data_IF_826478062725
#
_entry.id   IF_826478062725
#
_cell.length_a   1.000
_cell.length_b   1.000
_cell.length_c   1.000
_cell.angle_alpha   90.00
_cell.angle_beta   90.00
_cell.angle_gamma   90.00
#
_symmetry.space_group_name_H-M   'P 1'
#
loop_
_entity.id
_entity.type
_entity.pdbx_description
1 polymer ?
#
# COMPACT_ATOMS: atom_id res chain seq x y z
N UNK A 1 34.85 89.73 -6.81
CA UNK A 1 33.75 88.98 -7.46
C UNK A 1 34.29 88.27 -9.05
N UNK A 2 34.43 86.86 -8.83
CA UNK A 2 34.51 85.73 -9.74
C UNK A 2 33.49 84.75 -9.69
N UNK A 3 33.36 84.78 -10.81
CA UNK A 3 31.76 83.76 -11.73
C UNK A 3 32.15 81.86 -10.86
N UNK A 4 31.21 81.14 -11.03
CA UNK A 4 30.75 80.14 -11.32
C UNK A 4 29.64 79.64 -11.15
N UNK A 5 29.16 79.01 -12.27
CA UNK A 5 27.32 78.16 -12.04
C UNK A 5 27.69 76.62 -11.61
N UNK A 6 26.42 76.28 -10.59
CA UNK A 6 25.72 75.21 -9.75
C UNK A 6 26.27 73.89 -11.02
N UNK A 7 26.53 73.04 -10.43
CA UNK A 7 26.50 71.48 -10.89
C UNK A 7 25.72 70.50 -9.74
N UNK A 8 24.70 69.95 -10.62
CA UNK A 8 24.31 68.75 -9.32
C UNK A 8 24.68 67.76 -9.06
N UNK A 9 24.64 66.52 -8.09
CA UNK A 9 24.96 65.35 -8.18
C UNK A 9 24.70 64.67 -8.76
N UNK A 10 25.72 63.83 -9.80
CA UNK A 10 25.44 62.53 -10.58
C UNK A 10 25.16 61.58 -9.66
N UNK A 11 23.79 60.97 -10.25
CA UNK A 11 23.20 59.67 -9.93
C UNK A 11 24.59 58.48 -9.14
N UNK A 12 23.85 57.82 -7.97
CA UNK A 12 23.91 57.27 -6.76
C UNK A 12 24.39 55.83 -8.23
N UNK A 13 24.62 54.47 -7.38
CA UNK A 13 24.72 53.61 -8.10
C UNK A 13 23.15 52.47 -8.03
N UNK A 14 23.21 52.43 -9.35
CA UNK A 14 22.14 51.26 -9.08
C UNK A 14 22.93 49.82 -9.36
N UNK A 15 22.27 48.75 -8.60
CA UNK A 15 22.78 47.59 -9.22
C UNK A 15 21.60 46.53 -7.56
N UNK A 16 20.74 45.68 -8.71
CA UNK A 16 19.59 45.59 -7.98
C UNK A 16 19.81 43.50 -7.29
N UNK A 17 19.43 42.92 -6.25
CA UNK A 17 20.04 41.79 -5.58
C UNK A 17 19.82 40.22 -6.77
N UNK A 18 20.81 39.75 -6.35
CA UNK A 18 20.75 38.53 -6.44
C UNK A 18 19.87 37.75 -5.97
N UNK A 19 19.46 36.62 -6.80
CA UNK A 19 18.94 35.01 -6.39
C UNK A 19 18.20 34.85 -7.78
N UNK A 20 18.41 34.31 -8.45
CA UNK A 20 18.46 33.33 -9.53
C UNK A 20 19.11 31.90 -9.60
N UNK A 21 18.62 31.10 -9.99
CA UNK A 21 19.60 29.56 -10.55
C UNK A 21 20.01 29.13 -9.62
N UNK A 22 19.60 27.48 -9.26
CA UNK A 22 20.12 26.27 -9.18
C UNK A 22 19.31 25.23 -9.55
N UNK A 23 19.29 25.01 -10.80
CA UNK A 23 18.62 23.72 -11.10
C UNK A 23 19.93 22.22 -11.52
N UNK A 24 19.85 21.34 -11.14
CA UNK A 24 20.86 20.34 -11.89
C UNK A 24 22.26 20.06 -11.47
N UNK A 25 22.61 19.04 -10.50
CA UNK A 25 23.82 18.61 -10.23
C UNK A 25 23.49 17.03 -10.30
N UNK A 26 23.65 15.76 -11.03
CA UNK A 26 23.64 14.37 -10.65
C UNK A 26 25.57 13.89 -10.45
N UNK A 27 25.25 13.44 -9.55
CA UNK A 27 26.34 11.74 -9.36
C UNK A 27 27.71 11.88 -9.28
N UNK A 28 28.72 11.18 -8.08
CA UNK A 28 29.48 10.30 -8.12
C UNK A 28 30.58 10.26 -6.98
N UNK A 29 29.92 9.32 -6.06
CA UNK A 29 30.50 9.15 -5.02
C UNK A 29 31.53 7.95 -5.06
N UNK A 30 32.45 7.69 -5.79
CA UNK A 30 33.29 6.34 -5.74
C UNK A 30 34.25 6.40 -4.77
N UNK A 31 33.72 5.15 -4.35
CA UNK A 31 35.11 4.67 -3.53
C UNK A 31 36.45 4.46 -3.78
N UNK A 32 36.92 5.47 -2.39
CA UNK A 32 38.89 5.09 -2.29
C UNK A 32 38.80 5.15 -0.81
N UNK A 33 38.99 3.95 -0.16
CA UNK A 33 39.97 4.15 0.73
C UNK A 33 40.04 2.63 1.57
N UNK A 34 39.94 1.31 1.49
CA UNK A 34 40.19 0.39 1.81
C UNK A 34 42.07 -0.26 1.63
N UNK A 35 42.48 -0.39 2.19
CA UNK A 35 44.03 -1.03 2.12
C UNK A 35 44.15 -2.46 2.01
N UNK A 36 44.50 -2.93 0.57
CA UNK A 36 44.67 -4.44 0.96
C UNK A 36 45.71 -4.55 1.75
N UNK A 37 45.59 -5.50 2.30
CA UNK A 37 46.56 -6.46 3.14
C UNK A 37 46.72 -7.64 2.37
N UNK A 38 47.56 -8.20 1.27
CA UNK A 38 47.57 -9.45 0.83
C UNK A 38 47.84 -10.61 1.83
N UNK A 39 47.29 -11.51 2.79
CA UNK A 39 47.74 -12.37 3.28
C UNK A 39 47.58 -13.89 2.58
N UNK A 40 48.38 -15.12 2.51
CA UNK A 40 48.26 -15.85 1.54
C UNK A 40 46.81 -17.00 1.96
N UNK A 41 46.02 -17.22 1.00
CA UNK A 41 45.38 -17.59 0.83
C UNK A 41 44.97 -19.17 1.21
N UNK A 42 44.50 -19.62 2.18
CA UNK A 42 44.78 -21.14 2.90
C UNK A 42 43.62 -22.01 1.63
N UNK A 43 44.64 -23.06 1.24
CA UNK A 43 44.43 -24.44 0.52
C UNK A 43 42.48 -24.85 0.56
N UNK A 44 41.71 -24.72 -0.31
CA UNK A 44 40.37 -25.10 -0.17
C UNK A 44 40.29 -26.34 0.00
N UNK A 45 39.41 -26.41 1.50
CA UNK A 45 38.80 -27.50 1.84
C UNK A 45 36.96 -27.34 0.63
N UNK A 46 37.20 -28.61 -0.31
CA UNK A 46 36.39 -29.30 -0.91
C UNK A 46 35.32 -29.35 -0.01
N UNK A 47 34.07 -28.97 -0.29
CA UNK A 47 32.79 -29.48 0.33
C UNK A 47 32.05 -28.36 1.13
N UNK A 48 31.89 -26.95 -0.24
CA UNK A 48 30.68 -26.34 0.34
C UNK A 48 29.81 -26.62 -0.07
N UNK A 49 28.30 -27.42 0.70
CA UNK A 49 27.21 -27.47 0.37
C UNK A 49 26.81 -25.58 0.40
N UNK A 50 26.31 -25.89 -1.48
CA UNK A 50 25.56 -24.47 -1.25
C UNK A 50 24.34 -24.33 -0.59
N UNK A 51 24.36 -23.33 0.34
CA UNK A 51 23.13 -22.73 0.89
C UNK A 51 22.34 -22.53 -0.01
N UNK A 52 21.12 -23.14 -0.61
CA UNK A 52 20.22 -22.68 -1.62
C UNK A 52 19.14 -22.09 -0.56
N UNK A 53 18.54 -20.84 -0.74
CA UNK A 53 18.07 -20.37 0.14
C UNK A 53 16.54 -20.77 -0.33
N UNK A 54 15.83 -21.61 0.43
CA UNK A 54 14.62 -22.30 0.25
C UNK A 54 13.14 -21.53 0.13
N UNK A 55 13.87 -20.01 -0.12
CA UNK A 55 12.74 -19.39 -0.25
C UNK A 55 12.18 -18.80 -1.79
N UNK A 56 11.43 -18.77 -2.20
CA UNK A 56 10.95 -18.08 -3.51
C UNK A 56 11.05 -16.90 -3.76
N UNK A 57 12.32 -16.14 -4.04
CA UNK A 57 12.23 -14.73 -3.75
C UNK A 57 11.16 -13.77 -4.69
N UNK A 58 10.17 -13.83 -4.38
CA UNK A 58 9.18 -12.90 -5.21
C UNK A 58 9.24 -11.48 -5.22
N UNK A 59 9.14 -10.91 -6.29
CA UNK A 59 8.86 -9.45 -6.64
C UNK A 59 7.33 -9.14 -6.98
N UNK A 60 7.61 -7.99 -5.90
CA UNK A 60 5.75 -7.65 -5.80
C UNK A 60 4.86 -7.64 -7.23
N UNK A 61 5.59 -7.09 -8.53
CA UNK A 61 5.24 -7.53 -9.82
C UNK A 61 4.73 -9.57 -9.83
N UNK A 62 4.97 -10.10 -9.28
CA UNK A 62 4.96 -11.63 -9.61
C UNK A 62 3.63 -12.37 -8.88
N UNK A 63 3.28 -11.11 -7.61
CA UNK A 63 2.09 -11.78 -6.63
C UNK A 63 0.83 -10.84 -6.79
N UNK A 64 1.69 -9.63 -7.52
CA UNK A 64 -0.22 -8.55 -7.81
C UNK A 64 -1.13 -9.54 -8.95
N UNK A 65 -2.29 -9.13 -8.21
CA UNK A 65 -3.26 -9.88 -9.23
C UNK A 65 -3.67 -11.30 -9.06
N UNK A 66 -2.58 -11.60 -8.03
CA UNK A 66 -2.77 -13.16 -7.84
C UNK A 66 -3.29 -13.92 -6.49
N UNK A 67 -2.68 -13.12 -5.64
CA UNK A 67 -2.84 -13.00 -4.12
C UNK A 67 -3.05 -11.69 -3.82
N UNK A 68 -3.98 -12.34 -2.67
CA UNK A 68 -4.99 -11.08 -2.17
C UNK A 68 -5.34 -11.43 -0.18
N UNK A 69 -5.41 -10.45 -0.02
CA UNK A 69 -5.75 -10.54 1.51
C UNK A 69 -7.05 -10.43 1.49
N UNK A 70 -7.66 -11.41 1.91
CA UNK A 70 -9.08 -11.83 1.23
C UNK A 70 -9.98 -11.89 2.74
N UNK A 71 -9.29 -12.33 3.61
CA UNK A 71 -10.69 -11.76 4.73
C UNK A 71 -9.66 -11.80 6.05
N UNK A 72 -10.40 -10.82 6.92
CA UNK A 72 -9.60 -10.47 8.09
C UNK A 72 -10.79 -10.68 9.09
N UNK A 73 -10.26 -11.68 10.60
CA UNK A 73 -10.44 -11.44 12.11
C UNK A 73 -9.89 -10.88 12.80
N UNK A 74 -10.61 -10.26 13.60
CA UNK A 74 -9.73 -9.08 14.72
C UNK A 74 -10.30 -9.57 16.01
N UNK A 75 -11.38 -9.65 16.23
CA UNK A 75 -12.54 -10.41 17.63
C UNK A 75 -12.97 -11.29 17.19
N UNK A 76 -12.32 -12.45 16.89
CA UNK A 76 -12.30 -13.92 17.08
C UNK A 76 -12.15 -14.54 18.99
N UNK A 77 -13.64 -14.96 18.89
CA UNK A 77 -14.22 -15.24 20.02
C UNK A 77 -14.90 -16.60 19.80
N UNK A 78 -15.52 -17.41 18.69
CA UNK A 78 -15.95 -18.78 18.45
C UNK A 78 -15.53 -19.11 17.04
N UNK A 79 -15.50 -18.25 15.83
CA UNK A 79 -15.22 -18.47 14.37
C UNK A 79 -14.46 -19.98 14.02
N UNK A 80 -13.44 -19.39 14.19
CA UNK A 80 -11.97 -20.19 13.69
C UNK A 80 -11.14 -20.39 15.15
N UNK A 81 -10.76 -21.55 15.26
CA UNK A 81 -9.34 -21.47 16.66
C UNK A 81 -8.19 -21.94 15.94
N UNK A 82 -7.22 -21.73 16.51
CA UNK A 82 -5.79 -22.48 16.08
C UNK A 82 -5.61 -23.51 16.26
N UNK A 83 -4.23 -24.00 16.28
CA UNK A 83 -3.80 -25.60 16.61
C UNK A 83 -3.64 -25.75 18.09
N UNK A 84 -4.04 -25.06 19.05
CA UNK A 84 -4.56 -25.05 19.99
C UNK A 84 -5.52 -24.99 20.74
N UNK A 85 -6.23 -24.62 19.68
CA UNK A 85 -7.83 -24.11 20.23
C UNK A 85 -7.98 -22.85 20.95
N UNK A 86 -7.17 -22.04 20.64
CA UNK A 86 -7.44 -20.76 21.37
C UNK A 86 -7.89 -19.66 19.83
N UNK A 87 -8.99 -18.45 20.19
CA UNK A 87 -9.40 -17.77 19.20
C UNK A 87 -8.60 -16.60 19.15
N UNK A 88 -7.43 -16.65 18.21
CA UNK A 88 -6.72 -15.25 18.04
C UNK A 88 -7.14 -14.60 16.86
N UNK A 89 -6.50 -13.53 16.40
CA UNK A 89 -6.53 -12.93 15.56
C UNK A 89 -6.11 -13.20 14.58
N UNK A 90 -6.78 -13.52 12.84
CA UNK A 90 -5.92 -13.81 11.66
C UNK A 90 -6.57 -13.22 10.71
N UNK A 91 -5.37 -13.05 9.57
CA UNK A 91 -5.30 -12.79 8.19
C UNK A 91 -5.82 -14.03 7.11
N UNK A 92 -6.31 -13.90 6.40
CA UNK A 92 -6.60 -15.05 5.39
C UNK A 92 -5.86 -14.92 3.79
N UNK A 93 -5.02 -14.92 2.90
CA UNK A 93 -4.59 -15.04 1.87
C UNK A 93 -5.19 -15.85 0.84
N UNK A 94 -5.88 -15.14 0.09
CA UNK A 94 -6.39 -16.45 -1.14
C UNK A 94 -5.44 -15.80 -2.72
N UNK A 95 -5.62 -17.15 -3.44
CA UNK A 95 -4.72 -17.30 -4.61
C UNK A 95 -5.86 -17.50 -5.52
N UNK A 96 -6.06 -16.53 -6.22
CA UNK A 96 -6.76 -16.40 -7.59
C UNK A 96 -6.29 -17.18 -8.85
N UNK A 97 -4.88 -17.19 -8.71
CA UNK A 97 -4.13 -17.66 -10.14
C UNK A 97 -4.75 -19.38 -10.31
N UNK A 98 -4.61 -19.89 -11.36
CA UNK A 98 -4.60 -20.95 -11.94
C UNK A 98 -3.80 -22.06 -11.59
N UNK A 99 -2.47 -21.97 -10.49
CA UNK A 99 -1.40 -22.59 -10.33
C UNK A 99 -1.16 -22.32 -8.37
N UNK A 100 -0.37 -23.55 -8.03
CA UNK A 100 -0.34 -23.38 -6.75
C UNK A 100 0.82 -22.63 -6.74
N UNK A 101 0.50 -21.72 -5.50
CA UNK A 101 1.89 -20.72 -5.28
C UNK A 101 2.51 -21.19 -3.78
N UNK A 102 3.80 -21.42 -4.11
CA UNK A 102 4.67 -21.00 -2.90
C UNK A 102 4.84 -20.02 -2.03
N UNK A 103 4.58 -19.74 -0.98
CA UNK A 103 4.35 -18.71 -0.04
C UNK A 103 5.12 -18.34 0.83
N UNK A 104 6.40 -19.11 0.66
CA UNK A 104 7.82 -18.88 1.78
C UNK A 104 8.65 -17.67 1.01
N UNK A 105 8.79 -16.92 2.45
CA UNK A 105 9.41 -15.72 1.49
C UNK A 105 8.51 -14.55 1.52
N UNK A 106 6.65 -14.69 1.08
CA UNK A 106 6.14 -13.66 1.20
C UNK A 106 5.94 -12.95 2.42
N UNK A 107 5.76 -11.65 2.11
CA UNK A 107 5.49 -10.98 3.35
C UNK A 107 4.52 -10.29 4.36
N UNK A 108 3.86 -10.03 4.99
CA UNK A 108 2.68 -9.84 5.76
C UNK A 108 3.05 -8.25 6.51
N UNK A 109 2.26 -7.40 6.63
CA UNK A 109 2.61 -6.78 7.63
C UNK A 109 0.90 -5.85 8.10
N UNK A 110 0.75 -5.24 9.00
CA UNK A 110 0.12 -4.56 9.71
C UNK A 110 0.25 -2.83 8.84
N UNK A 111 1.26 -2.49 8.18
CA UNK A 111 1.87 -1.19 8.40
C UNK A 111 2.42 -0.49 7.08
N UNK A 112 2.51 0.60 6.73
CA UNK A 112 2.99 0.83 5.55
C UNK A 112 4.20 1.42 6.23
N UNK A 113 4.72 1.58 6.96
CA UNK A 113 6.11 2.04 7.69
C UNK A 113 7.36 0.77 7.40
N UNK A 114 6.86 -0.50 7.35
CA UNK A 114 7.49 -1.53 7.23
C UNK A 114 6.74 -2.35 6.62
N UNK A 115 6.81 -2.37 5.08
CA UNK A 115 5.94 -3.11 4.25
C UNK A 115 6.31 -4.78 3.80
N UNK A 116 7.28 -4.83 4.76
CA UNK A 116 7.75 -6.44 4.67
C UNK A 116 7.96 -7.15 5.81
N UNK A 117 7.46 -6.24 7.42
CA UNK A 117 7.64 -6.94 8.50
C UNK A 117 7.52 -8.09 9.01
N UNK A 118 6.78 -8.76 8.83
CA UNK A 118 6.99 -10.48 8.83
C UNK A 118 6.90 -10.99 7.46
N UNK A 119 7.73 -11.99 7.40
CA UNK A 119 7.80 -13.15 6.42
C UNK A 119 7.39 -14.84 6.77
N UNK A 120 6.62 -14.97 5.95
CA UNK A 120 5.99 -16.47 5.65
C UNK A 120 7.56 -17.69 5.55
N UNK A 121 7.28 -18.04 6.65
CA UNK A 121 8.17 -19.08 6.75
C UNK A 121 8.49 -20.61 5.38
N UNK A 122 9.72 -20.20 5.05
CA UNK A 122 9.73 -21.28 4.02
C UNK A 122 9.63 -22.34 4.44
N UNK A 123 8.70 -23.24 4.59
CA UNK A 123 8.30 -24.59 5.19
C UNK A 123 7.28 -25.45 3.78
N UNK A 124 7.61 -26.84 4.21
CA UNK A 124 6.57 -27.79 2.68
C UNK A 124 5.59 -27.07 2.86
N UNK A 125 4.60 -26.83 3.93
CA UNK A 125 3.32 -26.56 4.31
C UNK A 125 2.93 -25.33 3.83
N UNK A 126 3.91 -24.23 3.50
CA UNK A 126 3.66 -22.71 2.95
C UNK A 126 3.33 -22.56 1.62
N UNK A 127 2.28 -23.18 1.03
CA UNK A 127 1.69 -23.46 0.07
C UNK A 127 0.51 -23.20 -0.71
N UNK A 128 -0.14 -22.34 -0.91
CA UNK A 128 -1.77 -22.38 -1.52
C UNK A 128 -2.24 -22.54 -3.11
N UNK A 129 -2.69 -23.97 -2.95
CA UNK A 129 -3.65 -24.12 -4.40
C UNK A 129 -4.26 -23.13 -5.41
N UNK A 130 -4.25 -23.54 -6.45
CA UNK A 130 -5.30 -22.54 -6.92
C UNK A 130 -6.78 -22.47 -6.85
N UNK A 131 -6.92 -21.73 -6.76
CA UNK A 131 -8.38 -20.81 -5.50
C UNK A 131 -8.18 -21.36 -4.26
N UNK A 132 -7.14 -21.72 -3.79
CA UNK A 132 -7.35 -21.95 -2.32
C UNK A 132 -6.97 -20.67 -1.44
N UNK A 133 -6.73 -21.12 0.09
CA UNK A 133 -7.17 -19.87 0.88
C UNK A 133 -5.73 -20.20 1.99
N UNK A 134 -4.96 -19.31 2.41
CA UNK A 134 -4.15 -19.65 3.46
C UNK A 134 -4.20 -18.65 4.45
N UNK A 135 -4.37 -19.07 6.06
CA UNK A 135 -4.45 -18.14 7.64
C UNK A 135 -2.87 -18.14 7.93
N UNK A 136 -3.00 -17.10 8.30
CA UNK A 136 -2.00 -16.49 9.19
C UNK A 136 -2.35 -15.93 10.01
N UNK A 137 -2.09 -16.63 11.56
CA UNK A 137 -2.44 -16.02 13.30
C UNK A 137 -1.61 -15.12 13.24
N UNK A 138 -2.44 -13.59 14.59
CA UNK A 138 -1.91 -12.74 13.96
C UNK A 138 -1.30 -12.37 15.84
N UNK A 139 -0.81 -13.29 16.46
CA UNK A 139 -1.02 -13.12 18.07
C UNK A 139 0.86 -13.02 18.99
N UNK A 140 2.04 -13.07 17.31
CA UNK A 140 3.01 -12.64 18.18
C UNK A 140 3.91 -14.20 18.39
N UNK A 141 2.91 -15.20 18.80
CA UNK A 141 3.80 -16.35 19.01
C UNK A 141 4.89 -16.60 17.71
N UNK A 142 5.79 -17.15 17.71
CA UNK A 142 6.72 -17.51 16.97
C UNK A 142 7.46 -18.95 17.13
N UNK A 143 6.60 -19.67 18.00
CA UNK A 143 8.11 -20.90 18.94
C UNK A 143 7.51 -21.79 17.66
N UNK A 144 6.71 -22.01 16.91
CA UNK A 144 6.47 -23.01 15.61
C UNK A 144 6.19 -22.08 14.37
N UNK A 145 7.38 -22.04 13.52
CA UNK A 145 7.11 -21.79 12.47
C UNK A 145 5.96 -22.53 11.09
N UNK A 146 5.82 -23.45 11.61
CA UNK A 146 4.82 -24.57 10.92
C UNK A 146 3.62 -23.88 11.07
N UNK A 147 3.36 -23.38 12.51
CA UNK A 147 1.83 -22.97 12.49
C UNK A 147 1.75 -21.49 11.97
N UNK A 148 2.63 -20.85 11.30
CA UNK A 148 1.91 -19.71 10.39
C UNK A 148 1.34 -18.66 11.30
N UNK A 149 2.08 -18.35 12.54
CA UNK A 149 1.57 -16.95 13.67
C UNK A 149 2.67 -15.67 13.20
N UNK A 150 2.29 -15.01 12.76
CA UNK A 150 3.14 -13.54 12.00
C UNK A 150 3.36 -13.06 14.23
N UNK A 151 4.36 -12.43 13.62
CA UNK A 151 5.75 -12.07 14.84
C UNK A 151 4.70 -11.06 15.71
N UNK A 152 3.40 -10.51 15.13
CA UNK A 152 2.90 -9.10 15.40
C UNK A 152 1.94 -8.90 16.00
N UNK A 153 0.99 -8.75 16.28
CA UNK A 153 -0.27 -8.36 17.09
C UNK A 153 -0.53 -6.87 16.76
N UNK A 154 -1.86 -6.96 15.83
CA UNK A 154 -2.73 -6.03 15.30
C UNK A 154 -3.11 -4.26 16.30
N UNK A 155 -2.70 -3.46 16.08
CA UNK A 155 -3.19 -2.57 17.31
C UNK A 155 -4.52 -2.25 17.12
N UNK A 156 -5.35 -2.99 17.72
CA UNK A 156 -7.41 -2.92 18.12
C UNK A 156 -7.63 -1.47 17.90
N UNK A 157 -6.94 -0.62 17.69
CA UNK A 157 -7.73 0.95 17.64
C UNK A 157 -7.24 1.68 16.16
N UNK A 158 -8.64 2.02 15.67
CA UNK A 158 -8.61 2.70 14.60
C UNK A 158 -8.21 1.89 13.26
N UNK A 159 -7.73 3.18 12.02
CA UNK A 159 -7.28 2.81 10.96
C UNK A 159 -5.74 1.72 11.15
N UNK A 160 -5.39 0.63 10.20
CA UNK A 160 -4.34 -0.28 10.01
C UNK A 160 -4.54 -0.58 8.80
N UNK A 161 -3.52 -0.81 7.87
CA UNK A 161 -3.27 -0.71 6.57
C UNK A 161 -2.21 -2.45 6.82
N UNK A 162 -3.47 -3.38 6.19
CA UNK A 162 -3.07 -4.38 5.78
C UNK A 162 -1.68 -5.20 4.49
N UNK A 163 -0.72 -5.40 4.67
CA UNK A 163 0.43 -4.96 3.30
C UNK A 163 0.60 -6.26 3.17
N UNK A 164 0.73 -6.85 1.94
CA UNK A 164 0.94 -8.28 1.02
C UNK A 164 2.34 -7.89 0.60
N UNK A 165 3.22 -8.86 0.77
CA UNK A 165 4.33 -8.99 -0.11
C UNK A 165 5.28 -7.37 -0.75
N UNK A 166 5.06 -6.30 0.57
CA UNK A 166 5.40 -4.89 0.07
C UNK A 166 4.94 -3.98 -1.08
N UNK A 167 3.35 -4.68 -0.89
CA UNK A 167 2.41 -3.68 -1.78
C UNK A 167 1.86 -4.56 -2.61
N UNK A 168 1.86 -5.72 -3.17
CA UNK A 168 1.36 -7.04 -3.94
C UNK A 168 -0.59 -6.82 -3.83
N UNK A 169 -0.52 -6.76 -2.65
CA UNK A 169 -2.07 -6.56 -2.10
C UNK A 169 -1.93 -5.41 -1.07
N UNK A 170 -3.05 -4.53 -1.09
CA UNK A 170 -3.10 -3.73 0.02
C UNK A 170 -4.57 -3.57 0.55
N UNK A 171 -4.64 -3.52 1.72
CA UNK A 171 -6.15 -3.56 2.72
C UNK A 171 -6.33 -2.67 3.67
N UNK A 172 -7.21 -1.31 3.48
CA UNK A 172 -7.40 -0.46 4.57
C UNK A 172 -8.29 -0.92 5.39
N UNK A 173 -8.78 -0.73 6.86
CA UNK A 173 -9.25 -0.89 7.31
C UNK A 173 -9.27 0.02 8.60
N UNK A 174 -10.78 0.07 9.42
CA UNK A 174 -10.86 0.72 10.54
C UNK A 174 -11.18 -0.35 11.35
N UNK A 175 -10.40 -0.55 12.29
CA UNK A 175 -10.14 -1.58 13.50
C UNK A 175 -11.17 -2.01 14.35
N UNK A 176 -11.79 -0.41 14.52
CA UNK A 176 -13.00 -0.09 15.65
C UNK A 176 -14.24 -0.65 14.94
N UNK A 177 -14.51 -0.93 13.79
CA UNK A 177 -15.52 -1.81 13.25
C UNK A 177 -15.23 -3.74 13.44
N UNK A 178 -15.02 -4.06 13.79
CA UNK A 178 -14.58 -5.72 14.12
C UNK A 178 -15.16 -5.89 15.53
N UNK A 179 -16.60 -6.36 15.09
CA UNK A 179 -17.15 -6.86 16.13
C UNK A 179 -16.87 -8.07 16.30
N UNK A 180 -17.02 -9.01 17.78
CA UNK A 180 -16.95 -10.43 18.06
C UNK A 180 -17.43 -11.28 17.22
N UNK A 181 -16.77 -12.13 16.52
CA UNK A 181 -17.01 -12.99 15.08
C UNK A 181 -17.78 -12.23 14.26
N UNK A 182 -17.23 -11.10 14.00
CA UNK A 182 -17.27 -10.58 12.68
C UNK A 182 -15.73 -10.29 12.07
N UNK A 183 -16.18 -10.80 10.78
CA UNK A 183 -14.62 -10.22 9.66
C UNK A 183 -14.93 -9.21 8.71
N UNK A 184 -14.27 -8.93 7.99
CA UNK A 184 -14.29 -8.25 6.79
C UNK A 184 -13.60 -9.11 5.51
N UNK A 185 -13.76 -9.13 4.29
CA UNK A 185 -13.72 -9.39 3.59
C UNK A 185 -13.54 -9.17 1.89
N UNK A 186 -12.89 -10.08 1.07
CA UNK A 186 -13.23 -9.21 -0.33
C UNK A 186 -14.87 -10.25 -0.60
N UNK A 187 -15.68 -9.54 -1.54
CA UNK A 187 -16.94 -10.24 -2.28
C UNK A 187 -16.78 -9.67 -3.54
N UNK A 188 -16.54 -10.71 -4.40
CA UNK A 188 -16.32 -12.37 -4.34
C UNK A 188 -14.81 -12.38 -3.61
N UNK A 189 -14.25 -13.55 -3.36
CA UNK A 189 -12.82 -13.41 -3.54
C UNK A 189 -11.95 -13.24 -4.40
N UNK A 190 -10.70 -12.50 -4.06
CA UNK A 190 -9.70 -11.55 -4.58
C UNK A 190 -10.72 -10.57 -5.59
N UNK A 191 -11.61 -9.73 -5.52
CA UNK A 191 -12.78 -9.10 -5.90
C UNK A 191 -12.43 -8.18 -5.19
N UNK A 192 -13.04 -6.69 -5.54
CA UNK A 192 -12.41 -5.10 -5.61
C UNK A 192 -13.18 -5.04 -4.58
N UNK A 193 -14.64 -5.60 -4.05
CA UNK A 193 -15.29 -4.90 -2.62
C UNK A 193 -14.59 -5.99 -1.58
N UNK A 194 -14.26 -4.77 -0.09
CA UNK A 194 -13.95 -5.24 0.80
C UNK A 194 -15.00 -5.23 2.09
N UNK A 195 -15.29 -5.68 2.73
CA UNK A 195 -16.56 -5.24 3.36
C UNK A 195 -17.13 -6.65 4.91
N UNK A 196 -17.71 -5.88 5.46
CA UNK A 196 -18.52 -6.98 6.60
C UNK A 196 -18.93 -8.39 6.41
N UNK A 197 -18.43 -9.35 7.08
CA UNK A 197 -18.92 -10.19 7.03
C UNK A 197 -19.72 -11.27 8.13
N UNK A 198 -20.96 -11.31 7.91
CA UNK A 198 -21.82 -11.38 9.48
C UNK A 198 -21.13 -13.16 9.94
N UNK A 199 -20.72 -13.77 8.73
CA UNK A 199 -20.36 -15.14 8.72
C UNK A 199 -19.52 -15.95 8.39
N UNK A 200 -18.42 -15.56 8.86
CA UNK A 200 -16.73 -16.13 8.92
C UNK A 200 -16.77 -17.28 8.15
N UNK A 201 -15.44 -16.76 7.27
CA UNK A 201 -15.28 -18.33 5.77
C UNK A 201 -14.04 -18.86 5.73
N UNK A 202 -13.32 -18.61 6.91
CA UNK A 202 -11.98 -19.51 7.15
C UNK A 202 -11.63 -20.47 6.13
N UNK A 203 -10.70 -20.69 5.54
CA UNK A 203 -10.20 -21.65 4.11
C UNK A 203 -11.40 -21.90 3.64
N UNK A 204 -12.76 -21.11 3.03
CA UNK A 204 -13.71 -21.15 1.98
C UNK A 204 -14.37 -19.75 1.50
N UNK A 205 -14.74 -20.11 0.35
CA UNK A 205 -14.89 -18.09 -0.51
C UNK A 205 -15.84 -17.68 0.63
N UNK A 206 -16.22 -16.34 0.52
CA UNK A 206 -16.61 -15.24 1.02
C UNK A 206 -17.80 -15.08 0.71
N UNK A 207 -18.18 -15.56 -0.22
CA UNK A 207 -19.78 -15.06 -0.93
C UNK A 207 -21.07 -16.36 0.20
N UNK A 208 -21.96 -15.10 0.58
CA UNK A 208 -22.94 -15.31 1.17
C UNK A 208 -24.34 -16.22 0.35
N UNK A 209 -24.22 -16.07 -0.65
CA UNK A 209 -25.10 -16.74 -1.75
C UNK A 209 -24.58 -16.39 -3.09
N UNK A 210 -24.70 -17.44 -4.18
CA UNK A 210 -24.21 -18.00 -5.30
C UNK A 210 -25.75 -17.71 -6.29
N UNK A 211 -25.72 -16.85 -7.23
CA UNK A 211 -24.08 -16.20 -7.16
C UNK A 211 -23.82 -14.74 -6.74
N UNK A 212 -22.59 -14.91 -6.88
CA UNK A 212 -21.25 -14.08 -6.05
C UNK A 212 -21.65 -12.39 -6.45
N UNK A 213 -22.97 -12.07 -6.59
CA UNK A 213 -23.09 -10.78 -7.37
C UNK A 213 -23.28 -9.90 -6.29
N UNK A 214 -22.45 -9.07 -5.75
CA UNK A 214 -22.63 -7.76 -5.12
C UNK A 214 -22.09 -6.71 -6.79
N UNK A 215 -23.44 -6.53 -6.97
CA UNK A 215 -23.05 -5.26 -7.96
C UNK A 215 -22.43 -4.53 -7.13
N UNK A 216 -21.67 -4.42 -8.38
CA UNK A 216 -20.18 -3.32 -8.07
C UNK A 216 -19.88 -2.51 -7.78
N UNK A 217 -20.62 -1.47 -6.52
CA UNK A 217 -21.06 -0.08 -6.49
C UNK A 217 -20.07 0.79 -6.62
N UNK A 218 -19.99 0.96 -8.00
CA UNK A 218 -19.02 2.26 -9.07
C UNK A 218 -19.11 3.32 -7.92
N UNK A 219 -17.76 3.57 -7.55
CA UNK A 219 -18.26 4.81 -6.56
C UNK A 219 -17.15 5.75 -7.47
N UNK A 220 -18.21 6.75 -7.54
CA UNK A 220 -17.80 8.25 -8.38
C UNK A 220 -16.21 8.81 -7.28
N UNK A 221 -15.75 8.96 -8.09
CA UNK A 221 -14.64 10.11 -7.50
C UNK A 221 -14.21 11.03 -8.68
N UNK A 222 -13.12 12.47 -8.73
CA UNK A 222 -12.78 13.17 -9.18
C UNK A 222 -11.27 12.65 -9.17
N UNK A 223 -10.90 12.47 -10.45
CA UNK A 223 -9.38 12.57 -10.27
C UNK A 223 -8.45 13.91 -10.01
N UNK A 224 -7.53 13.41 -8.64
CA UNK A 224 -6.83 14.23 -8.59
C UNK A 224 -7.33 15.54 -7.17
N UNK A 225 -8.84 14.97 -6.93
CA UNK A 225 -9.15 15.41 -5.70
C UNK A 225 -8.98 14.01 -4.43
N UNK A 226 -8.16 14.43 -3.95
CA UNK A 226 -6.96 13.78 -3.10
C UNK A 226 -7.79 14.02 -1.57
N UNK A 227 -8.39 15.08 -1.24
CA UNK A 227 -8.88 15.21 -0.07
C UNK A 227 -10.62 15.04 -0.06
N UNK A 228 -10.64 14.67 -1.00
CA UNK A 228 -12.23 14.10 -1.41
C UNK A 228 -13.53 15.67 -1.20
N UNK A 229 -12.92 16.82 -1.25
CA UNK A 229 -13.71 18.05 -0.88
C UNK A 229 -14.73 18.69 -1.88
N UNK A 230 -14.31 18.01 -3.02
CA UNK A 230 -14.86 18.03 -4.84
C UNK A 230 -14.63 19.18 -5.53
N UNK A 231 -13.48 19.53 -5.09
CA UNK A 231 -12.68 20.62 -5.90
C UNK A 231 -10.84 19.89 -5.87
N UNK A 232 -10.37 19.85 -7.72
CA UNK A 232 -9.00 19.67 -7.80
C UNK A 232 -8.10 21.18 -7.42
N UNK A 233 -7.42 21.50 -6.12
CA UNK A 233 -6.72 22.35 -5.94
C UNK A 233 -5.46 22.42 -5.53
N UNK A 234 -4.77 23.42 -5.09
CA UNK A 234 -3.22 23.16 -4.13
C UNK A 234 -3.22 21.97 -2.97
N UNK A 235 -4.55 22.29 -2.27
CA UNK A 235 -4.81 21.66 -0.82
C UNK A 235 -4.44 19.73 -1.30
N UNK A 236 -5.37 19.55 -2.38
CA UNK A 236 -5.08 18.10 -2.81
C UNK A 236 -3.61 17.68 -3.08
N UNK A 237 -2.57 18.83 -3.77
CA UNK A 237 -1.35 18.65 -4.00
C UNK A 237 -0.69 18.70 -2.64
N UNK A 238 -0.83 18.99 -1.77
CA UNK A 238 -0.40 19.31 -0.54
C UNK A 238 -0.82 17.90 0.37
N UNK A 239 -2.30 17.49 0.03
CA UNK A 239 -2.62 15.99 0.35
C UNK A 239 -1.91 14.72 -0.31
N UNK A 240 -1.35 14.92 -1.21
CA UNK A 240 -0.48 13.73 -1.59
C UNK A 240 0.42 13.96 -1.66
N UNK A 241 1.28 15.12 -1.28
CA UNK A 241 3.00 14.92 -1.36
C UNK A 241 2.61 14.50 0.31
N UNK A 242 1.74 14.90 1.35
CA UNK A 242 2.35 14.23 2.75
C UNK A 242 1.78 12.90 2.45
N UNK A 243 0.75 12.03 1.77
CA UNK A 243 0.40 10.80 1.36
C UNK A 243 2.05 10.33 0.92
N UNK A 244 2.80 10.50 -0.28
CA UNK A 244 3.83 10.11 -0.71
C UNK A 244 5.12 9.86 0.35
N UNK A 245 5.36 11.10 0.84
CA UNK A 245 6.60 11.46 1.61
C UNK A 245 6.43 11.01 3.54
N UNK A 246 5.19 11.00 4.10
CA UNK A 246 4.96 11.40 5.47
C UNK A 246 4.17 9.89 5.82
N UNK A 247 3.72 8.79 5.11
CA UNK A 247 2.83 7.96 5.67
C UNK A 247 1.82 8.53 5.71
N UNK A 248 0.78 9.47 5.60
CA UNK A 248 -0.25 9.81 5.91
C UNK A 248 -1.54 8.92 5.87
N UNK A 249 -2.30 9.50 6.65
CA UNK A 249 -3.47 8.74 6.88
C UNK A 249 -4.54 8.61 5.21
N UNK A 250 -4.56 7.60 5.07
CA UNK A 250 -4.97 7.04 3.18
C UNK A 250 -6.67 7.74 3.50
N UNK A 251 -7.22 8.53 2.00
CA UNK A 251 -8.47 9.06 1.85
C UNK A 251 -8.72 7.21 1.59
N UNK A 252 -10.45 7.34 1.66
CA UNK A 252 -10.98 6.10 1.15
C UNK A 252 -11.15 5.98 0.31
N UNK A 253 -10.45 6.33 -1.05
CA UNK A 253 -10.47 6.01 -2.13
C UNK A 253 -8.89 6.59 -2.44
N UNK A 254 -8.32 5.46 -3.10
CA UNK A 254 -7.25 5.52 -4.00
C UNK A 254 -6.74 6.17 -5.32
N UNK A 255 -8.15 5.94 -6.00
CA UNK A 255 -8.01 6.04 -7.37
C UNK A 255 -7.89 7.94 -7.76
N UNK A 256 -8.21 8.61 -6.83
CA UNK A 256 -7.94 10.31 -7.01
C UNK A 256 -6.66 10.36 -6.88
N UNK A 257 -5.52 9.87 -6.40
CA UNK A 257 -4.50 9.58 -5.59
C UNK A 257 -3.40 9.28 -7.13
N UNK A 258 -3.39 8.25 -7.78
CA UNK A 258 -2.91 7.98 -8.97
C UNK A 258 -3.27 8.72 -10.17
N UNK A 259 -2.50 10.59 -9.79
CA UNK A 259 -3.47 11.38 -11.11
C UNK A 259 -3.16 11.36 -12.34
N UNK A 260 -1.79 10.41 -12.38
CA UNK A 260 -1.17 10.26 -13.74
C UNK A 260 -1.85 9.05 -14.40
N UNK A 261 -2.74 7.99 -13.87
CA UNK A 261 -3.58 6.50 -14.10
C UNK A 261 -2.12 5.32 -14.59
N UNK A 262 -1.13 5.50 -14.25
CA UNK A 262 -0.80 4.54 -14.59
C UNK A 262 -0.13 3.22 -13.45
N UNK A 263 -1.01 3.15 -12.62
CA UNK A 263 -1.09 2.19 -11.53
C UNK A 263 -0.45 2.17 -10.24
N UNK A 264 0.53 3.23 -9.84
CA UNK A 264 1.23 3.66 -9.30
C UNK A 264 1.20 4.99 -8.71
N UNK A 265 0.83 5.18 -7.26
CA UNK A 265 0.78 6.62 -6.73
C UNK A 265 1.89 6.88 -6.10
N UNK A 266 2.65 8.19 -6.45
CA UNK A 266 3.98 8.55 -6.14
C UNK A 266 4.77 10.02 -6.86
N UNK A 267 5.08 10.33 -6.41
CA UNK A 267 5.93 11.59 -6.96
C UNK A 267 5.38 11.97 -8.53
N UNK A 268 5.22 10.61 -9.53
CA UNK A 268 5.25 11.42 -10.64
C UNK A 268 3.36 11.92 -11.03
N UNK A 269 2.41 11.31 -9.43
CA UNK A 269 1.21 12.26 -9.67
C UNK A 269 1.64 13.15 -8.80
N UNK A 270 1.90 13.52 -8.23
CA UNK A 270 2.72 14.98 -7.72
C UNK A 270 2.79 16.20 -8.96
N UNK A 271 3.60 15.76 -9.44
CA UNK A 271 4.15 16.48 -10.49
C UNK A 271 3.03 16.37 -11.96
N UNK A 272 1.71 15.36 -12.05
CA UNK A 272 0.92 15.44 -12.81
C UNK A 272 0.05 16.35 -11.79
N UNK A 273 -0.36 16.73 -11.40
CA UNK A 273 -1.39 17.46 -10.60
C UNK A 273 -0.48 18.57 -10.49
N UNK A 274 0.20 19.16 -10.08
CA UNK A 274 1.31 20.50 -10.12
C UNK A 274 1.26 21.29 -11.35
N UNK A 275 1.02 20.05 -12.43
CA UNK A 275 1.25 20.45 -14.00
C UNK A 275 0.23 21.30 -14.28
N UNK A 276 -0.92 20.21 -13.55
CA UNK A 276 -2.36 20.41 -14.31
C UNK A 276 -2.88 21.43 -13.60
N UNK A 277 -2.71 22.17 -12.57
CA UNK A 277 -3.35 23.16 -11.84
C UNK A 277 -2.15 24.00 -12.60
N UNK A 278 -1.41 24.01 -12.55
CA UNK A 278 -0.40 25.54 -13.52
C UNK A 278 -0.66 25.27 -15.33
N UNK A 279 -1.66 24.26 -15.62
CA UNK A 279 -2.24 24.46 -16.85
C UNK A 279 -1.41 23.95 -17.91
N UNK A 280 -0.01 23.08 -17.59
CA UNK A 280 0.80 22.81 -18.48
C UNK A 280 0.48 21.22 -18.69
N UNK A 281 -0.22 20.31 -17.97
CA UNK A 281 -1.12 19.27 -18.09
C UNK A 281 -2.70 19.07 -18.10
N UNK A 282 -2.69 17.27 -18.47
CA UNK A 282 -4.30 17.48 -18.48
C UNK A 282 -4.54 16.03 -17.59
N UNK A 283 -5.40 16.64 -16.59
CA UNK A 283 -5.55 15.05 -15.71
C UNK A 283 -6.73 14.07 -16.24
N UNK A 284 -6.70 12.60 -16.54
CA UNK A 284 -7.13 11.43 -17.18
C UNK A 284 -8.70 11.71 -16.30
N UNK A 285 -9.91 11.12 -17.34
CA UNK A 285 -10.87 11.26 -16.39
C UNK A 285 -10.65 10.13 -15.38
N UNK A 286 -11.67 9.96 -14.27
CA UNK A 286 -12.80 11.12 -14.01
C UNK A 286 -12.16 12.53 -13.92
N UNK A 287 -12.60 13.26 -14.47
CA UNK A 287 -11.89 15.10 -14.48
C UNK A 287 -12.70 15.89 -15.18
N UNK A 288 -12.61 16.94 -15.25
CA UNK A 288 -13.34 17.33 -13.51
C UNK A 288 -14.51 17.27 -12.90
N UNK A 289 -15.50 16.66 -13.22
CA UNK A 289 -16.91 15.76 -12.57
C UNK A 289 -16.37 14.63 -12.33
N UNK A 290 -17.27 14.35 -10.82
CA UNK A 290 -16.95 13.01 -10.44
C UNK A 290 -17.66 11.75 -11.58
N UNK A 291 -16.70 10.70 -11.83
CA UNK A 291 -17.36 9.58 -12.26
C UNK A 291 -16.57 8.33 -11.76
N UNK A 292 -17.09 7.37 -12.77
CA UNK A 292 -16.38 6.17 -13.14
C UNK A 292 -14.52 5.97 -13.04
N UNK A 293 -13.84 5.12 -12.83
CA UNK A 293 -12.57 4.55 -13.44
C UNK A 293 -12.94 4.39 -14.53
N UNK A 294 -12.01 4.98 -15.88
CA UNK A 294 -12.55 4.56 -17.01
C UNK A 294 -11.67 3.42 -17.61
N UNK A 295 -9.97 3.37 -16.91
CA UNK A 295 -9.74 2.21 -17.15
C UNK A 295 -9.66 0.87 -16.58
N UNK A 296 -10.13 1.08 -15.56
CA UNK A 296 -10.58 -0.52 -14.52
C UNK A 296 -9.97 -1.45 -15.01
N UNK A 297 -8.46 -0.93 -14.87
CA UNK A 297 -7.35 -2.47 -14.74
C UNK A 297 -6.10 -1.80 -13.68
N UNK A 298 -6.48 -0.61 -12.74
CA UNK A 298 -5.36 -0.28 -11.35
C UNK A 298 -5.84 -0.84 -10.55
N UNK A 299 -5.01 -1.53 -9.23
CA UNK A 299 -5.12 -2.22 -8.10
C UNK A 299 -5.91 -1.53 -7.09
N UNK A 300 -6.68 0.09 -7.43
CA UNK A 300 -6.76 1.24 -6.30
C UNK A 300 -8.49 0.85 -6.90
N UNK A 301 -9.15 0.71 -5.68
CA UNK A 301 -10.37 1.26 -5.96
C UNK A 301 -11.02 1.88 -4.59
N UNK A 302 -12.09 3.13 -5.01
CA UNK A 302 -12.51 3.87 -4.15
C UNK A 302 -14.00 2.75 -3.72
N UNK A 303 -13.28 1.97 -2.30
CA UNK A 303 -13.94 1.20 -1.26
C UNK A 303 -15.15 2.22 -0.74
N UNK A 304 -16.44 2.10 -0.36
CA UNK A 304 -17.25 2.58 0.32
C UNK A 304 -16.87 1.93 1.74
N UNK A 305 -16.29 2.45 2.49
CA UNK A 305 -16.55 2.31 4.10
C UNK A 305 -17.99 3.09 4.14
N UNK A 306 -19.04 1.66 4.78
CA UNK A 306 -20.21 2.48 4.63
C UNK A 306 -19.83 2.47 6.36
N UNK A 307 -19.38 4.28 6.47
CA UNK A 307 -19.88 4.97 7.49
C UNK A 307 -21.66 4.51 7.64
N UNK A 308 -21.87 3.87 8.94
CA UNK A 308 -22.91 3.27 9.51
C UNK A 308 -24.05 4.30 8.53
N UNK A 309 -25.24 3.55 8.08
CA UNK A 309 -26.31 3.68 7.64
C UNK A 309 -27.00 3.30 9.69
N UNK A 310 -27.03 4.37 10.23
CA UNK A 310 -27.66 4.10 11.73
C UNK A 310 -29.22 4.23 10.89
N UNK A 311 -29.26 2.82 10.99
CA UNK A 311 -31.10 3.17 10.09
C UNK A 311 -32.04 4.28 11.10
N UNK A 312 -32.07 5.47 10.37
CA UNK A 312 -33.58 6.14 10.42
C UNK A 312 -34.38 5.20 10.21
N UNK A 313 -35.22 4.46 11.44
CA UNK A 313 -36.13 3.96 11.53
C UNK A 313 -37.43 4.69 12.20
N UNK A 314 -38.59 5.09 11.12
CA UNK A 314 -39.38 6.49 11.27
C UNK A 314 -39.96 5.79 12.65
#
# INVERSE_FOLDING_TARGET
MNDHPRREPRRGAARPGLWVACVALIALVACKDSVLRSGPVPRALEGEATFVDPCPGYEVSELLGKLYINEIMIVNESAHPDETGAFVAWVEIYNASASEIDLGGVALSDTLSDVNKWVIPCVEDARIAAGGYFIVYLDGDTTNPDDFHASFIPNMTGQTDFVLNGGSDLVHVDLALFGPDISFGRVPDGGSFFGELLSPSPLTGNCPSLPCSVEPVEVEFIRGDVNSDGVVDSLDLDQLLLYVFEDAMLPDCLDPLDVNDDGFIGIADADRLALALGGAATIPGPYPNPGTDPTGTDPFICTLTLEGTKGETP
#
